data_IF_161389900133
#
_entry.id   IF_161389900133
#
_cell.length_a   1.000
_cell.length_b   1.000
_cell.length_c   1.000
_cell.angle_alpha   90.00
_cell.angle_beta   90.00
_cell.angle_gamma   90.00
#
_symmetry.space_group_name_H-M   'P 1'
#
loop_
_entity.id
_entity.type
_entity.pdbx_description
1 polymer ?
#
# COMPACT_ATOMS: atom_id res chain seq x y z
N UNK A 1 23.79 -6.80 3.57
CA UNK A 1 23.50 -6.43 2.20
C UNK A 1 21.79 -6.05 2.34
N UNK A 2 21.59 -4.50 1.52
CA UNK A 2 20.46 -4.40 1.29
C UNK A 2 19.13 -5.11 0.56
N UNK A 3 19.00 -6.04 1.14
CA UNK A 3 17.74 -6.80 -0.30
C UNK A 3 15.94 -6.43 0.18
N UNK A 4 15.65 -6.77 -0.20
CA UNK A 4 13.85 -6.38 -0.51
C UNK A 4 13.16 -7.79 -0.23
N UNK A 5 12.62 -8.24 0.72
CA UNK A 5 11.22 -9.53 0.33
C UNK A 5 10.42 -8.57 -0.39
N UNK A 6 9.98 -9.21 -1.54
CA UNK A 6 8.81 -8.50 -2.06
C UNK A 6 7.33 -9.45 -1.73
N UNK A 7 6.12 -8.92 -1.06
CA UNK A 7 5.26 -10.00 -1.14
C UNK A 7 4.25 -9.59 -2.28
N UNK A 8 4.04 -10.78 -2.99
CA UNK A 8 3.19 -10.43 -4.09
C UNK A 8 1.32 -11.26 -3.58
N UNK A 9 0.91 -9.96 -3.68
CA UNK A 9 -0.81 -10.10 -2.76
C UNK A 9 -1.35 -10.34 -3.93
N UNK A 10 -1.30 -10.48 -5.39
CA UNK A 10 -2.53 -10.78 -6.25
C UNK A 10 -2.88 -11.93 -6.49
N UNK A 11 -4.41 -11.87 -6.21
CA UNK A 11 -5.24 -13.18 -6.85
C UNK A 11 -5.53 -13.16 -7.89
N UNK A 12 -5.67 -12.44 -8.56
CA UNK A 12 -6.20 -12.32 -10.26
C UNK A 12 -4.78 -11.96 -11.02
N UNK A 13 -4.13 -12.99 -11.55
CA UNK A 13 -2.99 -11.96 -12.31
C UNK A 13 -3.02 -11.27 -13.29
N UNK A 14 -4.38 -11.52 -14.17
CA UNK A 14 -4.80 -10.83 -15.35
C UNK A 14 -5.70 -9.66 -15.39
N UNK A 15 -5.87 -9.43 -13.87
CA UNK A 15 -6.68 -8.40 -13.29
C UNK A 15 -5.56 -6.86 -12.76
N UNK A 16 -4.35 -7.32 -11.95
CA UNK A 16 -3.14 -6.67 -11.43
C UNK A 16 -2.35 -7.66 -11.47
N UNK A 17 -1.13 -6.96 -11.59
CA UNK A 17 0.15 -7.89 -11.42
C UNK A 17 1.22 -6.52 -10.57
N UNK A 18 1.26 -6.93 -9.60
CA UNK A 18 1.79 -5.81 -8.71
C UNK A 18 3.19 -5.76 -8.88
N UNK A 19 4.24 -6.85 -9.08
CA UNK A 19 5.44 -7.17 -9.92
C UNK A 19 6.06 -6.68 -11.02
N UNK A 20 5.16 -6.39 -11.97
CA UNK A 20 5.20 -6.16 -13.21
C UNK A 20 5.62 -4.41 -12.87
N UNK A 21 4.68 -3.66 -11.87
CA UNK A 21 4.92 -2.61 -11.80
C UNK A 21 5.82 -1.86 -11.11
N UNK A 22 6.05 -2.93 -9.93
CA UNK A 22 6.96 -2.13 -8.81
C UNK A 22 8.73 -2.63 -9.20
N UNK A 23 8.68 -4.07 -10.13
CA UNK A 23 10.25 -4.41 -10.29
C UNK A 23 10.92 -3.78 -11.10
N UNK A 24 10.78 -2.46 -11.57
CA UNK A 24 11.29 -1.24 -12.72
C UNK A 24 11.94 -0.93 -12.07
N UNK A 25 11.02 0.06 -10.56
CA UNK A 25 11.55 0.79 -9.76
C UNK A 25 12.46 0.50 -8.48
N UNK A 26 12.30 -1.09 -8.65
CA UNK A 26 13.54 -1.59 -6.83
C UNK A 26 14.42 -1.80 -7.91
N UNK A 27 15.78 -0.98 -6.51
CA UNK A 27 17.25 -0.89 -7.03
C UNK A 27 17.68 -1.49 -6.04
N UNK A 28 17.16 -2.52 -5.64
CA UNK A 28 17.93 -3.07 -4.36
C UNK A 28 17.63 -4.89 -5.10
N UNK A 29 18.50 -5.39 -4.58
CA UNK A 29 18.15 -7.06 -5.00
C UNK A 29 16.73 -7.72 -4.34
N UNK A 30 15.98 -8.45 -4.77
CA UNK A 30 15.03 -8.71 -3.84
C UNK A 30 14.21 -10.53 -4.66
N UNK A 31 13.92 -10.79 -3.58
CA UNK A 31 12.74 -11.93 -3.86
C UNK A 31 11.64 -11.65 -3.52
N UNK A 32 10.82 -12.57 -4.44
CA UNK A 32 9.42 -12.33 -4.66
C UNK A 32 8.50 -13.31 -4.30
N UNK A 33 8.09 -13.59 -3.22
CA UNK A 33 6.36 -14.75 -2.88
C UNK A 33 5.87 -14.18 -2.98
N UNK A 34 4.55 -15.35 -3.61
CA UNK A 34 2.99 -15.29 -4.02
C UNK A 34 2.56 -15.61 -2.78
N UNK A 35 2.24 -14.28 -1.50
CA UNK A 35 1.02 -14.55 -0.11
C UNK A 35 0.59 -15.14 -0.17
N UNK A 36 -0.36 -14.97 -1.61
CA UNK A 36 -1.97 -15.08 -1.98
C UNK A 36 -1.97 -16.55 -2.07
N UNK A 37 -1.27 -17.31 -2.87
CA UNK A 37 -0.75 -18.40 -2.51
C UNK A 37 -0.29 -19.72 -1.33
N UNK A 38 -0.48 -18.61 0.02
CA UNK A 38 0.51 -19.24 0.68
C UNK A 38 2.14 -19.53 0.49
N UNK A 39 2.63 -18.82 -0.45
CA UNK A 39 4.14 -18.61 -0.27
C UNK A 39 5.09 -17.75 0.42
N UNK A 40 5.76 -17.87 1.67
CA UNK A 40 6.09 -16.70 2.62
C UNK A 40 7.36 -17.47 2.16
N UNK A 41 8.44 -16.72 2.97
CA UNK A 41 10.27 -17.03 3.41
C UNK A 41 9.75 -17.96 4.47
N UNK A 42 10.57 -19.06 5.12
CA UNK A 42 11.65 -19.45 5.88
C UNK A 42 11.37 -18.94 7.22
N UNK A 43 12.36 -17.39 6.90
CA UNK A 43 12.56 -16.59 7.56
C UNK A 43 12.90 -15.45 6.92
N UNK A 44 13.05 -14.05 7.80
CA UNK A 44 13.52 -13.30 7.07
C UNK A 44 14.85 -12.48 7.29
N UNK A 45 15.88 -13.61 7.64
CA UNK A 45 16.97 -12.69 7.94
C UNK A 45 17.92 -11.95 7.15
N UNK A 46 17.53 -12.75 6.21
CA UNK A 46 18.62 -12.08 4.58
C UNK A 46 17.58 -10.54 4.04
N UNK A 47 16.66 -10.66 4.68
CA UNK A 47 16.05 -9.19 3.88
C UNK A 47 16.31 -8.08 5.01
N UNK A 48 16.87 -6.75 4.69
CA UNK A 48 16.20 -5.37 5.34
C UNK A 48 14.95 -4.50 4.77
N UNK A 49 14.38 -4.90 3.76
CA UNK A 49 13.22 -4.10 3.52
C UNK A 49 12.39 -5.16 2.87
N UNK A 50 10.94 -5.04 3.19
CA UNK A 50 9.76 -5.66 3.15
C UNK A 50 8.96 -4.76 2.29
N UNK A 51 8.48 -5.08 0.98
CA UNK A 51 7.31 -4.55 0.40
C UNK A 51 6.58 -5.44 -0.37
N UNK A 52 5.07 -4.74 0.30
CA UNK A 52 3.73 -5.66 0.04
C UNK A 52 2.86 -4.44 -0.55
N UNK A 53 2.46 -5.86 -1.56
CA UNK A 53 1.85 -5.11 -2.49
C UNK A 53 0.54 -4.76 -2.24
N UNK A 54 -0.07 -4.16 -3.30
CA UNK A 54 -1.29 -3.96 -3.45
C UNK A 54 -1.93 -5.86 -3.69
N UNK A 55 -3.67 -5.46 -3.83
CA UNK A 55 -4.25 -6.86 -4.00
C UNK A 55 -5.83 -6.77 -4.70
N UNK A 56 -6.33 -7.10 -4.79
CA UNK A 56 -7.40 -6.91 -5.24
C UNK A 56 -8.89 -8.05 -4.11
N UNK A 57 -8.30 -8.43 -3.51
CA UNK A 57 -8.68 -9.25 -2.30
C UNK A 57 -9.00 -8.31 -1.30
N UNK A 58 -9.89 -8.35 -0.51
CA UNK A 58 -10.64 -7.83 0.47
C UNK A 58 -9.53 -8.30 1.64
N UNK A 59 -8.45 -7.49 2.78
CA UNK A 59 -8.00 -7.78 3.79
C UNK A 59 -8.78 -7.88 4.87
N UNK A 60 -10.36 -8.00 4.55
CA UNK A 60 -11.29 -8.10 5.69
C UNK A 60 -11.42 -9.20 5.81
N UNK A 61 -11.38 -10.34 4.46
CA UNK A 61 -11.49 -11.90 4.24
C UNK A 61 -10.85 -12.60 5.06
N UNK A 62 -11.78 -13.78 5.71
CA UNK A 62 -10.94 -14.83 6.07
C UNK A 62 -10.32 -16.14 5.93
N UNK A 63 -8.91 -15.83 5.37
CA UNK A 63 -8.61 -16.28 4.51
C UNK A 63 -7.10 -16.64 4.85
N UNK A 64 -6.23 -18.18 5.25
CA UNK A 64 -5.41 -18.40 6.16
C UNK A 64 -4.05 -17.40 5.58
N UNK A 65 -3.95 -17.44 4.47
CA UNK A 65 -3.04 -16.31 4.12
C UNK A 65 -2.82 -15.14 4.22
N UNK A 66 -4.29 -14.26 4.72
CA UNK A 66 -3.94 -13.05 5.40
C UNK A 66 -3.36 -13.39 6.90
N UNK A 67 -3.65 -14.04 7.49
CA UNK A 67 -2.99 -14.50 8.94
C UNK A 67 -1.69 -14.25 9.38
N UNK A 68 -1.42 -15.62 8.16
CA UNK A 68 0.00 -16.01 7.86
C UNK A 68 1.12 -14.81 7.39
N UNK A 69 0.33 -13.70 6.60
CA UNK A 69 1.15 -12.37 6.24
C UNK A 69 1.02 -11.79 7.66
N UNK A 70 0.15 -11.33 7.84
CA UNK A 70 -0.04 -10.25 9.67
C UNK A 70 1.17 -10.73 10.29
N UNK A 71 1.52 -12.39 10.74
CA UNK A 71 2.37 -12.62 11.01
C UNK A 71 3.80 -12.58 10.71
N UNK A 72 3.76 -12.70 9.84
CA UNK A 72 5.75 -12.14 8.86
C UNK A 72 5.59 -10.72 9.51
N UNK A 73 4.47 -9.91 8.99
CA UNK A 73 4.72 -8.34 9.57
C UNK A 73 4.99 -7.97 10.55
N UNK A 74 4.34 -8.88 11.48
CA UNK A 74 4.76 -8.48 13.46
C UNK A 74 6.07 -8.80 13.48
N UNK A 75 6.55 -9.94 13.53
CA UNK A 75 7.97 -10.35 12.99
C UNK A 75 8.61 -9.69 12.75
N UNK A 76 8.61 -8.87 11.52
CA UNK A 76 9.59 -8.15 10.56
C UNK A 76 9.63 -6.82 11.00
N UNK A 77 8.40 -6.56 11.62
CA UNK A 77 8.50 -4.82 12.55
C UNK A 77 9.47 -5.60 13.88
N UNK A 78 9.04 -6.44 14.85
CA UNK A 78 9.65 -6.92 15.44
C UNK A 78 10.96 -6.65 15.74
N UNK A 79 11.69 -7.45 13.80
CA UNK A 79 13.18 -7.52 13.82
C UNK A 79 13.56 -5.81 13.51
N UNK A 80 13.10 -4.83 13.37
CA UNK A 80 12.85 -3.63 12.95
C UNK A 80 13.49 -3.22 11.87
N UNK A 81 12.87 -4.13 10.68
CA UNK A 81 12.72 -4.20 9.12
C UNK A 81 12.19 -2.99 8.67
N UNK A 82 12.73 -1.85 7.70
CA UNK A 82 11.98 -1.32 6.91
C UNK A 82 10.70 -2.15 6.38
N UNK A 83 9.58 -1.46 6.86
CA UNK A 83 7.92 -2.65 5.99
C UNK A 83 7.28 -0.94 5.12
N UNK A 84 7.07 -1.63 4.22
CA UNK A 84 6.14 -0.67 3.46
C UNK A 84 5.30 -1.43 2.91
N UNK A 85 3.76 -0.95 3.12
CA UNK A 85 2.88 -1.38 2.10
C UNK A 85 1.97 -0.51 1.38
N UNK A 86 1.62 -0.90 -0.08
CA UNK A 86 0.51 -0.35 -1.11
C UNK A 86 -0.72 -1.21 -0.97
N UNK A 87 -1.65 -0.10 -0.93
CA UNK A 87 -3.23 -0.15 -1.44
C UNK A 87 -3.69 -1.58 0.10
N UNK A 88 -3.88 -2.99 -0.50
CA UNK A 88 -3.92 -4.24 0.43
C UNK A 88 -2.56 -4.05 1.12
N UNK A 89 -1.60 -4.00 1.17
CA UNK A 89 -0.37 -3.69 1.90
C UNK A 89 -0.16 -2.82 2.73
N UNK A 90 -0.93 -1.34 2.19
CA UNK A 90 -1.48 -0.85 3.69
C UNK A 90 -2.06 -1.24 4.85
N UNK A 91 -3.01 -1.52 4.17
CA UNK A 91 -4.42 -2.21 4.88
C UNK A 91 -4.24 -3.67 6.51
N UNK A 92 -3.29 -4.03 5.27
CA UNK A 92 -2.98 -5.30 5.98
C UNK A 92 -2.24 -5.04 7.16
N UNK A 93 -0.93 -4.61 6.80
CA UNK A 93 -0.28 -3.57 8.25
C UNK A 93 -0.71 -3.27 8.99
N UNK A 94 -1.78 -2.32 9.43
CA UNK A 94 -3.18 -1.59 9.96
C UNK A 94 -3.44 -2.58 10.59
N UNK A 95 -4.12 -4.08 10.11
CA UNK A 95 -5.04 -4.91 11.03
C UNK A 95 -3.95 -6.02 11.60
N UNK A 96 -2.43 -5.90 10.96
CA UNK A 96 -1.38 -6.31 11.73
C UNK A 96 -1.45 -6.06 12.94
N UNK A 97 -1.27 -4.68 13.19
CA UNK A 97 -0.64 -4.02 14.30
C UNK A 97 -1.48 -3.32 15.21
N UNK A 98 -2.75 -3.01 14.32
CA UNK A 98 -3.76 -2.32 15.68
C UNK A 98 -4.86 -3.31 15.51
N UNK A 99 -4.84 -4.06 15.13
CA UNK A 99 -5.73 -5.22 14.92
C UNK A 99 -7.17 -5.07 14.28
N UNK A 100 -8.09 -6.09 14.23
CA UNK A 100 -9.44 -6.03 12.83
C UNK A 100 -9.93 -4.74 13.30
N UNK A 101 -10.35 -3.99 14.45
CA UNK A 101 -11.00 -2.78 14.26
C UNK A 101 -10.42 -1.62 13.27
N UNK A 102 -8.80 -1.59 13.00
CA UNK A 102 -8.35 -0.75 12.46
C UNK A 102 -8.95 -0.65 11.03
N UNK A 103 -9.44 -1.48 10.19
CA UNK A 103 -10.02 -1.56 8.70
C UNK A 103 -11.57 -1.74 8.54
N UNK A 104 -11.78 -1.22 7.89
CA UNK A 104 -13.29 -1.47 7.71
C UNK A 104 -13.88 -1.67 6.33
N UNK A 105 -14.61 -1.57 5.67
CA UNK A 105 -15.37 -1.47 4.60
C UNK A 105 -15.96 -0.60 4.51
N UNK A 106 -15.63 0.15 3.37
CA UNK A 106 -16.51 1.50 3.10
C UNK A 106 -17.80 1.27 2.81
N UNK A 107 -18.44 2.49 2.62
CA UNK A 107 -20.41 2.49 1.98
C UNK A 107 -19.82 2.25 0.23
N UNK A 108 -18.89 3.13 -0.44
CA UNK A 108 -18.79 3.32 -1.74
C UNK A 108 -17.11 3.38 -2.18
N UNK A 109 -17.09 2.39 -3.45
CA UNK A 109 -15.52 2.71 -4.06
C UNK A 109 -15.02 4.03 -4.18
N UNK A 110 -13.59 4.14 -3.45
CA UNK A 110 -12.88 5.16 -3.99
C UNK A 110 -12.05 4.78 -5.45
N UNK A 111 -12.12 5.96 -5.98
CA UNK A 111 -11.13 5.60 -7.32
C UNK A 111 -11.30 6.81 -7.39
N UNK A 112 -9.95 6.52 -8.65
CA UNK A 112 -9.04 8.32 -9.15
C UNK A 112 -8.14 8.63 -8.59
N UNK A 113 -7.42 9.65 -8.85
CA UNK A 113 -6.61 10.23 -8.46
C UNK A 113 -7.02 11.87 -7.68
N UNK A 114 -7.24 11.45 -5.89
CA UNK A 114 -7.80 12.86 -5.25
C UNK A 114 -6.66 13.36 -5.31
N UNK A 115 -7.23 14.54 -4.81
CA UNK A 115 -5.79 15.33 -4.00
C UNK A 115 -5.15 14.47 -2.71
N UNK A 116 -4.21 14.48 -2.62
CA UNK A 116 -3.69 13.54 -1.45
C UNK A 116 -2.84 15.02 -0.46
N UNK A 117 -3.16 15.16 0.64
CA UNK A 117 -2.54 16.42 1.69
C UNK A 117 -1.64 15.43 2.31
N UNK A 118 -0.08 15.99 2.26
CA UNK A 118 0.25 15.40 3.66
C UNK A 118 0.26 16.24 4.69
N UNK A 119 -0.20 15.22 5.71
CA UNK A 119 -0.29 16.07 6.95
C UNK A 119 1.15 16.39 8.38
N UNK A 120 2.33 15.53 7.55
CA UNK A 120 3.30 15.74 8.35
C UNK A 120 4.27 15.71 7.89
N UNK A 121 5.82 15.69 8.30
CA UNK A 121 6.66 15.58 7.60
C UNK A 121 7.30 14.66 6.98
N UNK A 122 7.32 13.98 5.96
CA UNK A 122 7.92 12.58 5.78
C UNK A 122 9.06 12.35 4.90
N UNK A 123 9.52 11.25 5.09
CA UNK A 123 10.75 10.70 3.98
C UNK A 123 10.45 10.47 3.21
N UNK A 124 9.23 9.31 2.57
CA UNK A 124 8.46 8.95 1.58
C UNK A 124 7.82 9.87 0.70
N UNK A 125 6.55 10.71 1.67
CA UNK A 125 5.88 11.78 1.40
C UNK A 125 5.84 12.82 1.04
N UNK A 126 7.21 13.76 1.92
CA UNK A 126 7.44 14.96 1.93
C UNK A 126 6.90 15.53 2.58
N UNK A 127 7.35 16.89 2.56
CA UNK A 127 7.06 18.19 3.06
C UNK A 127 5.36 18.26 4.30
N UNK A 128 4.98 18.66 4.84
CA UNK A 128 3.80 18.75 5.10
C UNK A 128 2.94 20.18 4.76
N UNK A 129 1.68 20.25 4.69
CA UNK A 129 0.69 20.87 3.66
C UNK A 129 1.33 21.16 2.09
N UNK A 130 2.11 20.17 1.63
CA UNK A 130 2.09 19.53 -0.01
C UNK A 130 1.06 18.85 -0.11
N UNK A 131 0.89 18.82 -1.55
CA UNK A 131 -0.05 17.98 -2.26
C UNK A 131 0.11 16.96 -3.17
N UNK A 132 0.03 16.09 -2.88
CA UNK A 132 0.26 15.06 -4.55
C UNK A 132 -0.83 14.17 -4.52
N UNK A 133 -0.95 13.46 -5.97
CA UNK A 133 -1.71 12.39 -6.56
C UNK A 133 -1.30 11.36 -6.78
N UNK A 134 -1.97 10.12 -6.54
CA UNK A 134 -1.95 8.58 -6.35
C UNK A 134 -2.99 8.58 -6.67
N UNK A 135 -3.54 7.20 -7.85
CA UNK A 135 -4.20 6.41 -7.90
C UNK A 135 -4.85 5.86 -6.73
N UNK A 136 -6.34 5.50 -6.77
CA UNK A 136 -6.52 4.82 -5.71
C UNK A 136 -7.72 4.23 -6.35
N UNK A 137 -7.99 2.79 -6.01
CA UNK A 137 -9.47 2.05 -6.10
C UNK A 137 -9.28 1.06 -5.10
N UNK A 138 -10.14 1.64 -3.77
CA UNK A 138 -10.60 0.23 -2.89
C UNK A 138 -11.90 0.40 -2.29
N UNK A 139 -12.01 -0.31 -1.75
CA UNK A 139 -13.27 -0.86 -1.05
C UNK A 139 -12.87 -0.94 0.58
N UNK A 140 -11.80 -1.11 0.90
CA UNK A 140 -11.32 -1.57 2.29
C UNK A 140 -10.53 0.24 2.83
N UNK A 141 -10.50 -0.08 3.90
CA UNK A 141 -10.08 1.49 4.34
C UNK A 141 -9.70 1.45 6.19
N UNK A 142 -8.57 1.92 5.99
CA UNK A 142 -7.83 2.22 7.42
C UNK A 142 -8.53 3.59 7.83
N UNK A 143 -9.12 2.54 9.21
CA UNK A 143 -9.98 4.03 9.85
C UNK A 143 -9.36 4.20 11.31
N UNK A 144 -8.47 3.50 11.83
CA UNK A 144 -8.24 3.67 12.67
C UNK A 144 -6.88 2.99 13.30
N UNK A 145 -5.91 3.67 13.59
CA UNK A 145 -4.41 3.35 14.51
C UNK A 145 -4.42 3.92 15.48
N UNK A 146 -3.10 3.39 16.24
CA UNK A 146 -2.96 3.72 17.64
C UNK A 146 -2.24 4.80 17.66
N UNK A 147 -2.61 5.78 17.80
CA UNK A 147 -2.24 7.36 17.79
C UNK A 147 -0.65 7.58 18.87
N UNK A 148 -0.47 6.40 19.85
CA UNK A 148 0.62 6.30 20.58
C UNK A 148 1.50 5.68 19.49
N UNK A 149 1.51 4.94 18.84
CA UNK A 149 2.07 3.94 18.02
C UNK A 149 2.76 4.58 16.68
N UNK A 150 1.36 5.42 16.16
CA UNK A 150 1.51 5.72 14.49
C UNK A 150 0.85 6.93 14.43
N UNK A 151 1.35 7.61 13.70
CA UNK A 151 1.00 9.25 13.22
C UNK A 151 0.45 8.87 11.21
N UNK A 152 -1.22 9.46 11.40
CA UNK A 152 -1.61 9.35 9.90
C UNK A 152 -0.73 10.82 9.52
N UNK A 153 -0.19 10.59 8.41
CA UNK A 153 0.55 11.25 7.48
C UNK A 153 0.16 12.11 6.11
N UNK A 154 -1.02 11.14 5.89
CA UNK A 154 -2.03 11.68 4.66
C UNK A 154 -3.03 11.60 4.64
N UNK A 155 -4.21 12.19 4.07
CA UNK A 155 -5.15 11.98 4.10
C UNK A 155 -6.16 12.39 2.34
N UNK A 156 -7.18 12.58 1.93
CA UNK A 156 -8.07 13.42 1.06
C UNK A 156 -9.20 13.57 1.61
N UNK A 157 -9.90 14.37 0.59
CA UNK A 157 -11.51 14.10 1.52
C UNK A 157 -11.99 13.30 1.86
N UNK A 158 -12.22 12.02 0.64
CA UNK A 158 -12.69 10.87 1.00
C UNK A 158 -12.27 9.93 1.86
N UNK A 159 -10.64 9.76 2.22
CA UNK A 159 -10.12 8.87 3.17
C UNK A 159 -9.26 9.94 4.63
N UNK A 160 -9.55 9.67 5.30
CA UNK A 160 -9.24 10.00 6.49
C UNK A 160 -7.77 9.48 6.93
N UNK A 161 -7.44 8.50 6.33
CA UNK A 161 -5.87 7.42 6.70
C UNK A 161 -5.79 6.93 5.69
N UNK A 162 -5.13 7.98 4.63
CA UNK A 162 -4.51 7.61 3.30
C UNK A 162 -3.00 7.25 2.89
N UNK A 163 -2.46 7.51 4.36
CA UNK A 163 -0.82 7.14 4.88
C UNK A 163 -1.07 7.20 6.15
N UNK A 164 -0.15 6.15 6.94
CA UNK A 164 0.30 5.68 8.53
C UNK A 164 1.38 5.96 8.10
N UNK A 165 2.60 6.25 9.57
CA UNK A 165 3.91 5.67 9.61
C UNK A 165 3.69 5.58 11.06
N UNK A 166 4.71 4.37 11.76
CA UNK A 166 5.20 4.10 13.17
C UNK A 166 6.38 4.98 13.48
N UNK A 167 5.87 5.79 14.74
CA UNK A 167 6.26 6.83 15.27
C UNK A 167 7.91 5.99 15.35
N UNK A 168 8.59 4.87 15.93
CA UNK A 168 9.63 4.57 16.19
C UNK A 168 10.33 3.60 15.69
N UNK A 169 9.62 3.20 14.73
CA UNK A 169 10.24 2.07 13.38
C UNK A 169 10.07 2.83 11.92
N UNK A 170 10.98 2.10 10.62
CA UNK A 170 10.44 1.68 9.53
C UNK A 170 9.44 1.62 9.14
N UNK A 171 8.08 1.85 9.35
CA UNK A 171 7.29 1.44 8.83
C UNK A 171 6.11 2.33 8.47
N UNK A 172 5.47 2.19 7.57
CA UNK A 172 4.69 2.90 6.52
C UNK A 172 3.63 2.12 5.85
N UNK A 173 2.14 2.34 6.16
CA UNK A 173 1.21 1.93 4.80
C UNK A 173 0.84 3.21 4.42
N UNK A 174 0.40 3.01 2.63
CA UNK A 174 0.13 3.89 1.77
C UNK A 174 -1.04 3.38 1.28
N UNK A 175 -2.36 3.75 1.28
CA UNK A 175 -3.19 3.35 0.36
C UNK A 175 -3.11 4.02 -1.20
N UNK A 176 -2.34 5.14 -2.02
CA UNK A 176 -2.56 4.83 -3.16
C UNK A 176 -1.23 4.00 -4.17
N UNK A 177 -2.03 3.68 -5.05
CA UNK A 177 -1.04 2.90 -5.61
C UNK A 177 -0.01 4.15 -6.65
N UNK A 178 0.82 4.49 -6.39
CA UNK A 178 1.91 5.11 -7.26
C UNK A 178 2.54 4.59 -8.03
N UNK A 179 2.90 3.48 -8.32
CA UNK A 179 3.25 2.09 -9.15
C UNK A 179 1.84 2.57 -10.61
N UNK A 180 0.86 2.99 -10.03
CA UNK A 180 -0.24 3.43 -11.40
C UNK A 180 -0.05 4.94 -11.89
N UNK A 181 0.22 5.04 -13.01
CA UNK A 181 0.25 6.07 -13.61
C UNK A 181 -0.83 6.46 -14.40
N UNK A 182 -1.13 7.62 -15.10
CA UNK A 182 -3.00 7.60 -15.47
C UNK A 182 -2.88 6.70 -16.44
N UNK A 183 -2.21 6.45 -17.26
CA UNK A 183 -2.34 5.39 -18.95
C UNK A 183 -2.48 3.72 -17.79
N UNK A 184 -2.15 3.49 -16.51
CA UNK A 184 -2.47 2.04 -15.91
C UNK A 184 -3.61 1.98 -15.16
N UNK A 185 -3.84 3.42 -14.94
CA UNK A 185 -5.26 3.61 -13.95
C UNK A 185 -6.33 3.42 -14.94
N UNK A 186 -6.38 3.96 -16.10
CA UNK A 186 -7.44 4.48 -16.83
C UNK A 186 -7.58 2.66 -17.64
N UNK A 187 -6.30 1.77 -17.87
CA UNK A 187 -6.46 0.59 -18.17
C UNK A 187 -7.23 -0.56 -17.19
N UNK A 188 -6.73 0.12 -15.99
CA UNK A 188 -7.30 -0.94 -14.70
C UNK A 188 -8.67 -0.45 -15.27
N UNK A 189 -9.12 0.66 -14.73
CA UNK A 189 -10.63 1.08 -14.96
C UNK A 189 -11.48 0.45 -15.87
N UNK A 190 -10.85 0.15 -17.25
CA UNK A 190 -11.72 -0.49 -18.11
C UNK A 190 -11.49 -2.09 -17.80
N UNK A 191 -10.82 -2.87 -17.61
CA UNK A 191 -10.69 -4.13 -17.08
C UNK A 191 -11.58 -4.61 -15.84
N UNK A 192 -11.59 -3.74 -15.04
CA UNK A 192 -12.53 -3.92 -14.15
C UNK A 192 -14.20 -3.43 -14.20
N UNK A 193 -14.36 -2.68 -15.26
CA UNK A 193 -15.76 -2.43 -15.66
C UNK A 193 -16.53 -4.07 -15.88
N UNK A 194 -15.89 -5.02 -16.57
CA UNK A 194 -16.67 -6.17 -16.73
C UNK A 194 -16.72 -7.21 -15.45
N UNK A 195 -16.19 -6.93 -14.49
CA UNK A 195 -16.11 -7.70 -13.28
C UNK A 195 -16.84 -7.29 -12.35
N UNK A 196 -17.86 -6.55 -12.81
CA UNK A 196 -19.52 -5.99 -11.81
C UNK A 196 -18.93 -4.79 -11.00
N UNK A 197 -18.24 -4.05 -10.86
CA UNK A 197 -18.13 -2.86 -9.83
C UNK A 197 -19.37 -1.81 -9.79
N UNK A 198 -19.76 -1.93 -9.06
CA UNK A 198 -21.30 -1.67 -8.26
C UNK A 198 -21.58 -0.43 -8.36
N UNK A 199 -20.73 0.63 -8.36
CA UNK A 199 -20.95 2.04 -8.73
C UNK A 199 -20.00 2.83 -10.00
N UNK A 200 -20.54 2.16 -10.93
CA UNK A 200 -19.94 3.10 -11.98
C UNK A 200 -19.97 4.64 -12.11
N UNK A 201 -20.33 5.05 -11.52
CA UNK A 201 -20.82 6.58 -11.12
C UNK A 201 -19.54 7.08 -10.46
N UNK A 202 -19.09 6.42 -9.64
CA UNK A 202 -17.87 7.06 -8.69
C UNK A 202 -16.58 7.26 -9.40
N UNK A 203 -16.39 6.18 -10.34
CA UNK A 203 -15.13 6.21 -10.98
C UNK A 203 -15.10 6.54 -12.44
N UNK A 204 -16.56 7.10 -12.94
CA UNK A 204 -16.75 7.87 -13.91
C UNK A 204 -16.61 9.61 -13.57
N UNK A 205 -16.79 9.93 -12.16
CA UNK A 205 -16.68 11.03 -11.86
C UNK A 205 -15.17 11.62 -11.97
N UNK A 206 -14.17 10.52 -11.49
CA UNK A 206 -12.52 10.67 -11.76
C UNK A 206 -11.90 10.58 -13.32
N UNK A 207 -12.54 9.92 -14.28
CA UNK A 207 -12.69 10.18 -15.32
C UNK A 207 -12.93 11.21 -16.25
N UNK A 208 -14.05 11.84 -15.90
CA UNK A 208 -14.57 13.15 -16.91
C UNK A 208 -13.90 14.32 -16.43
N UNK A 209 -12.91 13.85 -15.40
CA UNK A 209 -11.42 15.25 -15.20
C UNK A 209 -10.63 14.61 -15.42
N UNK A 210 -9.59 15.56 -16.65
CA UNK A 210 -8.11 15.14 -16.47
C UNK A 210 -7.63 14.23 -15.37
N UNK A 211 -7.15 12.89 -15.08
CA UNK A 211 -6.36 12.90 -14.15
C UNK A 211 -5.14 13.51 -13.23
N UNK A 212 -4.76 13.46 -13.07
CA UNK A 212 -3.43 14.25 -12.21
C UNK A 212 -2.35 13.04 -11.97
N UNK A 213 -1.33 13.23 -12.58
CA UNK A 213 -0.04 12.25 -11.66
C UNK A 213 0.90 13.05 -11.42
N UNK A 214 1.50 13.03 -9.89
CA UNK A 214 2.13 13.29 -9.44
C UNK A 214 4.14 13.16 -9.71
N UNK A 215 3.75 11.63 -10.48
CA UNK A 215 4.90 11.31 -10.86
C UNK A 215 5.90 10.63 -9.44
N UNK A 216 5.29 10.29 -8.42
CA UNK A 216 5.65 10.45 -6.91
C UNK A 216 5.66 9.20 -6.72
N UNK A 217 5.85 7.75 -7.54
CA UNK A 217 6.89 6.60 -7.93
C UNK A 217 8.39 6.76 -7.35
N UNK A 218 8.86 7.75 -8.20
CA UNK A 218 10.44 7.72 -8.16
C UNK A 218 11.21 8.26 -6.93
N UNK A 219 10.52 9.50 -6.23
CA UNK A 219 10.76 9.98 -4.98
C UNK A 219 10.46 9.09 -3.80
N UNK A 220 9.40 8.44 -3.89
CA UNK A 220 9.15 7.18 -2.98
C UNK A 220 9.87 6.63 -2.92
N UNK A 221 10.34 5.61 -4.21
CA UNK A 221 10.85 4.54 -3.67
C UNK A 221 12.74 4.80 -3.81
N UNK A 222 12.89 5.90 -4.26
CA UNK A 222 14.26 6.28 -3.70
C UNK A 222 14.63 6.66 -2.12
N UNK A 223 13.13 7.29 -1.48
CA UNK A 223 13.79 7.34 -0.45
C UNK A 223 12.58 5.61 1.09
N UNK A 224 12.52 5.30 0.09
CA UNK A 224 12.48 3.61 0.63
C UNK A 224 13.85 2.83 0.43
N UNK A 225 14.45 2.96 -0.44
CA UNK A 225 16.02 2.48 -0.38
C UNK A 225 16.65 2.83 0.33
N UNK A 226 16.68 4.08 0.80
CA UNK A 226 17.71 4.76 1.73
C UNK A 226 17.05 4.69 3.06
N UNK A 227 15.53 4.61 3.38
CA UNK A 227 15.26 4.02 4.78
C UNK A 227 16.64 2.84 5.26
N UNK A 228 16.27 2.80 6.90
CA UNK A 228 17.25 2.06 7.26
C UNK A 228 16.61 0.99 8.79
N UNK A 229 16.85 -0.49 8.44
CA UNK A 229 16.42 -1.04 9.83
C UNK A 229 16.70 -0.16 11.31
N UNK A 230 15.97 -0.82 12.05
CA UNK A 230 15.83 -0.19 13.31
C UNK A 230 16.94 -0.98 13.89
N UNK A 231 17.80 -0.49 14.60
CA UNK A 231 18.77 -1.27 15.53
C UNK A 231 18.00 -0.65 17.12
N UNK A 232 17.79 -1.70 18.10
CA UNK A 232 17.51 -1.73 18.94
C UNK A 232 18.84 -1.25 20.10
#
# INVERSE_FOLDING_TARGET
MDRILFLDNSIKNDLYKPLAYWEPVLQLDFDSYRASAGDLPHDLDDYSHIFISGSTASVLANADWIEAEQELIRTAVGQGKVVVGSCFGHQIIARALFGDGAVRKRRALDVGWPEIEILADDALLGEAGSKIYGYVFHYDEVCKIDENEATAIARSDACEILAFKLKDRPVWGVQPHFEMGIVDGLKFLELVKGEGVPDRQSYLKSTVKPPKDSGWIIPFMKAYHKARPFQA
#
